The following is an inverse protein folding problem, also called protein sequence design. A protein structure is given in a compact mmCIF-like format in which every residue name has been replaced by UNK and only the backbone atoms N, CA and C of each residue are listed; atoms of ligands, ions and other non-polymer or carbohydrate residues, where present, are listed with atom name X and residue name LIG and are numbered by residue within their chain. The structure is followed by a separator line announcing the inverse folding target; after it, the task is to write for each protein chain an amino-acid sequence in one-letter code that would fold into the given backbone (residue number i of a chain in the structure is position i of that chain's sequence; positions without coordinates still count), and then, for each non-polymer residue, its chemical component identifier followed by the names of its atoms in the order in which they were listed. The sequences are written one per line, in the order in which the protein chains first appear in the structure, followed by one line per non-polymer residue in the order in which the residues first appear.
data_IF_088509499246
#
_entry.id   IF_088509499246
#
_cell.length_a   1.000
_cell.length_b   1.000
_cell.length_c   1.000
_cell.angle_alpha   90.00
_cell.angle_beta   90.00
_cell.angle_gamma   90.00
#
_symmetry.space_group_name_H-M   'P 1'
#
loop_
_entity.id
_entity.type
_entity.pdbx_description
1 polymer ?
#
# COMPACT_ATOMS: atom_id res chain seq x y z
N UNK A 1 23.74 15.99 -9.16
CA UNK A 1 24.21 15.53 -8.09
C UNK A 1 23.18 15.04 -7.40
N UNK A 2 22.33 15.83 -6.90
CA UNK A 2 21.83 15.97 -6.08
C UNK A 2 20.18 15.38 -5.11
N UNK A 3 20.09 14.23 -6.28
CA UNK A 3 18.85 13.60 -6.12
C UNK A 3 19.19 12.06 -5.32
N UNK A 4 20.28 11.66 -5.84
CA UNK A 4 21.13 10.21 -4.30
C UNK A 4 20.59 10.40 -3.14
N UNK A 5 21.01 11.26 -2.47
CA UNK A 5 20.38 11.58 -1.06
C UNK A 5 18.99 11.50 -0.83
N UNK A 6 18.12 11.90 -1.57
CA UNK A 6 17.14 11.53 -1.45
C UNK A 6 16.23 10.24 -1.59
N UNK A 7 17.10 8.93 -2.10
CA UNK A 7 16.87 7.77 -2.61
C UNK A 7 16.42 7.24 -1.20
N UNK A 8 17.12 6.83 -0.39
CA UNK A 8 17.12 6.44 1.03
C UNK A 8 15.44 6.84 1.70
N UNK A 9 15.60 8.27 1.61
CA UNK A 9 14.45 8.56 2.63
C UNK A 9 12.94 8.55 1.65
N UNK A 10 13.00 8.19 0.41
CA UNK A 10 11.81 7.61 -0.83
C UNK A 10 11.66 6.49 -0.43
N UNK A 11 12.48 5.61 0.24
CA UNK A 11 12.47 3.93 -0.16
C UNK A 11 12.06 3.63 1.32
N UNK A 12 12.59 4.46 2.42
CA UNK A 12 11.99 4.60 3.69
C UNK A 12 10.37 4.77 3.95
N UNK A 13 9.83 6.06 2.80
CA UNK A 13 8.47 6.69 2.61
C UNK A 13 7.59 5.37 2.16
N UNK A 14 8.43 4.73 0.89
CA UNK A 14 7.75 3.63 0.48
C UNK A 14 7.28 2.09 1.47
N UNK A 15 8.49 1.82 2.01
CA UNK A 15 8.30 1.13 2.92
C UNK A 15 6.93 1.45 3.70
N UNK A 16 6.97 2.58 4.70
CA UNK A 16 5.79 3.23 5.49
C UNK A 16 4.43 3.03 4.70
N UNK A 17 4.08 3.47 3.68
CA UNK A 17 3.48 3.41 2.65
C UNK A 17 2.70 1.81 2.46
N UNK A 18 3.75 0.71 2.80
CA UNK A 18 2.89 -0.57 2.44
C UNK A 18 2.79 -1.14 3.73
N UNK A 19 4.10 -0.66 5.16
CA UNK A 19 3.57 -1.34 6.33
C UNK A 19 2.46 -0.86 7.02
N UNK A 20 2.10 0.58 7.32
CA UNK A 20 1.24 1.52 7.60
C UNK A 20 -0.53 0.82 7.00
N UNK A 21 -0.64 0.45 6.08
CA UNK A 21 -1.90 -0.41 5.32
C UNK A 21 -2.03 -1.77 6.01
N UNK A 22 -1.15 -2.11 6.06
CA UNK A 22 -1.09 -3.60 7.15
C UNK A 22 -1.87 -2.89 8.16
N UNK A 23 -0.84 -2.62 8.81
CA UNK A 23 -1.50 -2.29 10.80
C UNK A 23 -2.47 -1.58 10.54
N UNK A 24 -3.22 -0.70 9.89
CA UNK A 24 -4.96 0.44 10.21
C UNK A 24 -5.54 -1.18 9.37
N UNK A 25 -5.14 -1.91 8.56
CA UNK A 25 -6.43 -3.12 8.47
C UNK A 25 -6.30 -3.58 9.56
N UNK A 26 -5.01 -4.57 10.29
CA UNK A 26 -5.34 -5.25 11.20
C UNK A 26 -5.80 -4.31 12.31
N UNK A 27 -5.70 -3.30 12.79
CA UNK A 27 -6.32 -2.87 14.05
C UNK A 27 -7.68 -2.52 13.35
N UNK A 28 -8.17 -2.56 12.32
CA UNK A 28 -9.68 -2.37 11.62
C UNK A 28 -10.78 -3.36 11.91
N UNK A 29 -10.11 -4.22 11.45
CA UNK A 29 -10.62 -6.15 11.55
C UNK A 29 -10.84 -6.29 13.28
N UNK A 30 -9.41 -6.60 13.68
CA UNK A 30 -9.84 -7.17 14.91
C UNK A 30 -10.28 -5.73 16.32
N UNK A 31 -9.99 -4.53 15.66
CA UNK A 31 -10.35 -3.54 16.60
C UNK A 31 -11.79 -3.12 16.64
N UNK A 32 -12.25 -2.59 15.09
CA UNK A 32 -13.11 -1.76 14.54
C UNK A 32 -14.19 -2.56 14.64
N UNK A 33 -14.91 -3.70 14.85
CA UNK A 33 -15.81 -4.85 14.46
C UNK A 33 -17.56 -3.98 14.56
N UNK A 34 -17.93 -3.07 13.89
CA UNK A 34 -18.66 -2.42 13.58
C UNK A 34 -19.81 -2.79 12.56
N UNK A 35 -19.43 -4.33 12.37
CA UNK A 35 -20.09 -4.92 11.15
C UNK A 35 -20.23 -4.23 9.39
N UNK A 36 -19.55 -3.44 9.35
CA UNK A 36 -19.20 -2.94 8.09
C UNK A 36 -17.37 -3.31 7.83
N UNK A 37 -17.42 -4.18 6.46
CA UNK A 37 -15.70 -4.45 6.60
C UNK A 37 -14.70 -3.87 6.09
N UNK A 38 -14.82 -2.73 6.24
CA UNK A 38 -14.69 -1.43 5.32
C UNK A 38 -14.70 0.02 5.39
N UNK A 39 -14.20 0.72 6.19
CA UNK A 39 -14.63 2.19 7.05
C UNK A 39 -13.20 2.66 6.19
N UNK A 40 -13.29 4.42 6.49
CA UNK A 40 -12.86 5.15 6.04
C UNK A 40 -10.96 5.10 6.05
N UNK A 41 -10.47 4.03 7.23
CA UNK A 41 -9.34 4.02 7.58
C UNK A 41 -8.61 2.58 6.29
N UNK A 42 -9.56 1.76 6.14
CA UNK A 42 -9.71 0.32 5.16
C UNK A 42 -9.32 1.37 3.45
N UNK A 43 -10.30 2.17 3.49
CA UNK A 43 -9.90 2.56 1.94
C UNK A 43 -8.50 3.50 2.01
N UNK A 44 -8.50 4.49 2.91
CA UNK A 44 -7.28 5.33 2.95
C UNK A 44 -5.72 4.16 2.85
N UNK A 45 -5.97 3.32 3.73
CA UNK A 45 -5.18 2.06 3.51
C UNK A 45 -4.46 1.72 2.16
N UNK A 46 -5.88 1.41 1.56
CA UNK A 46 -5.69 0.75 0.49
C UNK A 46 -5.55 1.28 -0.61
N UNK A 47 -6.52 2.06 -0.98
CA UNK A 47 -6.43 2.97 -2.38
C UNK A 47 -5.54 4.20 -2.15
N UNK A 48 -5.14 4.77 -1.41
CA UNK A 48 -4.52 5.92 -1.27
C UNK A 48 -2.55 5.57 -1.28
N UNK A 49 -2.71 5.39 -0.02
CA UNK A 49 -1.24 4.81 0.68
C UNK A 49 -0.70 3.97 -0.36
N UNK A 50 -1.10 2.86 -1.06
CA UNK A 50 -0.21 2.04 -1.90
C UNK A 50 0.59 2.78 -3.34
N UNK A 51 -0.80 3.79 -4.27
CA UNK A 51 -0.54 4.22 -5.16
C UNK A 51 0.86 5.27 -4.89
N UNK A 52 0.73 6.09 -3.79
CA UNK A 52 1.86 6.69 -3.33
C UNK A 52 3.65 6.33 -3.02
N UNK A 53 3.00 4.94 -2.63
CA UNK A 53 4.50 3.99 -2.41
C UNK A 53 4.87 3.69 -3.61
N UNK A 54 4.18 3.08 -4.69
CA UNK A 54 4.39 3.08 -6.03
C UNK A 54 5.21 4.45 -6.76
N UNK A 55 4.44 5.44 -6.35
CA UNK A 55 5.14 6.65 -7.70
C UNK A 55 6.36 6.70 -7.09
N UNK A 56 6.47 6.51 -5.30
CA UNK A 56 7.95 6.94 -4.83
C UNK A 56 8.88 6.27 -5.24
N UNK A 57 8.48 4.83 -5.37
CA UNK A 57 9.76 3.53 -5.70
C UNK A 57 10.28 3.39 -7.04
N UNK A 58 8.91 3.48 -8.15
CA UNK A 58 9.22 4.29 -9.66
C UNK A 58 10.32 5.18 -9.61
N UNK A 59 10.16 6.41 -8.36
CA UNK A 59 11.02 7.63 -9.01
C UNK A 59 12.32 7.15 -8.46
N UNK A 60 12.47 6.38 -7.34
CA UNK A 60 13.93 5.42 -6.84
C UNK A 60 14.70 4.74 -7.85
N UNK A 61 13.87 3.95 -8.00
CA UNK A 61 14.22 2.89 -9.11
C UNK A 61 14.49 3.74 -10.05
N UNK A 62 14.46 4.69 -10.97
CA UNK A 62 14.78 5.11 -12.48
C UNK A 62 16.00 5.70 -12.16
N UNK A 63 16.34 6.39 -10.66
CA UNK A 63 17.64 6.64 -9.59
C UNK A 63 18.92 5.83 -9.67
N UNK A 64 18.46 4.78 -9.43
CA UNK A 64 19.34 3.21 -8.80
C UNK A 64 18.98 2.25 -9.35
N UNK A 65 18.11 2.01 -10.29
CA UNK A 65 18.29 0.41 -10.92
C UNK A 65 18.08 -0.34 -9.93
N UNK A 66 18.06 -0.42 -8.62
CA UNK A 66 18.05 -1.29 -7.43
C UNK A 66 16.88 -2.22 -7.52
N UNK A 67 17.42 -3.76 -7.38
CA UNK A 67 16.17 -4.80 -7.33
C UNK A 67 14.79 -4.49 -5.89
N UNK A 68 15.59 -3.66 -4.67
CA UNK A 68 15.20 -3.27 -3.71
C UNK A 68 13.81 -2.29 -4.17
N UNK A 69 14.12 -1.34 -5.07
CA UNK A 69 13.10 -0.84 -5.44
C UNK A 69 11.93 -1.33 -6.13
N UNK A 70 12.63 -2.04 -7.09
CA UNK A 70 11.63 -3.19 -7.53
C UNK A 70 10.68 -3.94 -6.53
N UNK A 71 11.15 -4.33 -5.96
CA UNK A 71 10.56 -5.51 -4.75
C UNK A 71 9.55 -4.23 -3.99
N UNK A 72 9.59 -3.18 -3.76
CA UNK A 72 9.14 -2.35 -2.80
C UNK A 72 7.94 -1.89 -3.90
N UNK A 73 7.91 -1.55 -5.39
CA UNK A 73 6.61 -1.30 -6.16
C UNK A 73 6.21 -2.66 -6.52
N UNK A 74 6.29 -3.79 -6.71
CA UNK A 74 5.61 -4.93 -6.54
C UNK A 74 5.00 -5.08 -5.21
N UNK A 75 5.38 -4.81 -4.22
CA UNK A 75 4.84 -5.21 -2.72
C UNK A 75 3.52 -4.18 -2.69
N UNK A 76 3.85 -2.46 -3.20
CA UNK A 76 2.87 -1.82 -3.05
C UNK A 76 1.72 -1.98 -3.88
N UNK A 77 2.06 -2.48 -5.64
CA UNK A 77 1.37 -2.83 -6.53
C UNK A 77 0.03 -4.40 -5.92
N UNK A 78 0.92 -5.36 -5.11
CA UNK A 78 -0.17 -6.08 -4.67
C UNK A 78 -0.64 -5.43 -3.93
N UNK A 79 -0.44 -4.79 -2.68
CA UNK A 79 -1.17 -4.41 -1.42
C UNK A 79 -2.32 -3.85 -2.25
N UNK A 80 -2.24 -3.22 -3.20
CA UNK A 80 -3.60 -2.40 -4.28
C UNK A 80 -4.35 -3.58 -4.44
N UNK A 81 -4.28 -4.21 -5.03
CA UNK A 81 -4.41 -5.48 -5.58
C UNK A 81 -5.46 -6.40 -4.78
N UNK A 82 -4.96 -6.29 -3.93
CA UNK A 82 -5.22 -7.18 -2.23
C UNK A 82 -6.82 -6.61 -2.21
N UNK A 83 -6.58 -5.32 -1.55
CA UNK A 83 -8.09 -4.76 -1.92
C UNK A 83 -9.15 -4.97 -2.90
N UNK A 84 -8.86 -4.87 -4.03
CA UNK A 84 -9.50 -5.38 -5.17
C UNK A 84 -10.06 -6.80 -5.08
N UNK A 85 -9.46 -7.42 -5.23
CA UNK A 85 -9.39 -9.01 -4.85
C UNK A 85 -10.57 -9.29 -3.66
N UNK A 86 -10.03 -8.64 -1.94
CA UNK A 86 -11.19 -8.36 -1.36
C UNK A 86 -12.40 -8.02 -1.19
N UNK A 87 -12.70 -6.53 -1.95
CA UNK A 87 -14.42 -5.92 -2.52
C UNK A 87 -14.87 -6.87 -3.18
N UNK A 88 -14.22 -7.78 -4.33
CA UNK A 88 -14.58 -8.22 -5.55
C UNK A 88 -14.97 -9.62 -4.42
N UNK A 89 -14.37 -10.40 -4.07
CA UNK A 89 -14.98 -11.51 -3.04
C UNK A 89 -15.85 -11.76 -2.16
N UNK A 90 -16.00 -10.26 -1.33
CA UNK A 90 -17.34 -9.75 -0.32
C UNK A 90 -18.52 -9.40 -1.22
N UNK A 91 -18.20 -8.87 -2.68
CA UNK A 91 -19.21 -8.78 -2.79
C UNK A 91 -19.95 -10.00 -3.81
N UNK A 92 -18.96 -10.65 -4.33
CA UNK A 92 -19.35 -11.89 -4.48
C UNK A 92 -20.17 -12.75 -3.65
N UNK A 93 -19.73 -13.26 -2.68
CA UNK A 93 -20.15 -14.08 -1.48
C UNK A 93 -21.45 -14.16 -1.09
N UNK A 94 -21.15 -12.47 -0.27
CA UNK A 94 -22.36 -11.79 0.12
C UNK A 94 -23.42 -10.79 -0.50
N UNK A 95 -23.68 -10.87 -1.76
CA UNK A 95 -24.30 -9.62 -2.71
C UNK A 95 -23.92 -8.09 -2.33
N UNK A 96 -24.46 -7.48 -3.15
CA UNK A 96 -24.58 -5.62 -2.97
C UNK A 96 -25.17 -5.56 -1.45
#
# INVERSE_FOLDING_TARGET
MTLKWRVPIMRKISAWTFILPILLFTIEILFVRDGHWFHYYGLLSTVFLPPFGIALSIRSYGITDSNKDLLLIACNVLALFSYFIYTFLGYLMLGP
#
